data_IF_220498542965
#
_entry.id   IF_220498542965
#
_cell.length_a   1.000
_cell.length_b   1.000
_cell.length_c   1.000
_cell.angle_alpha   90.00
_cell.angle_beta   90.00
_cell.angle_gamma   90.00
#
_symmetry.space_group_name_H-M   'P 1'
#
loop_
_entity.id
_entity.type
_entity.pdbx_description
1 polymer ?
#
# COMPACT_ATOMS: atom_id res chain seq x y z
N UNK A 1 15.22 35.09 -8.37
CA UNK A 1 16.36 33.92 -8.52
C UNK A 1 16.02 33.08 -7.21
N UNK A 2 15.03 32.84 -6.52
CA UNK A 2 14.89 32.16 -5.44
C UNK A 2 13.33 30.88 -5.98
N UNK A 3 12.46 31.30 -6.83
CA UNK A 3 11.27 30.68 -7.56
C UNK A 3 11.76 29.59 -8.21
N UNK A 4 12.87 29.68 -9.11
CA UNK A 4 12.49 28.15 -9.99
C UNK A 4 13.40 27.15 -9.06
N UNK A 5 14.35 27.94 -8.12
CA UNK A 5 15.30 26.42 -7.46
C UNK A 5 14.17 25.86 -6.33
N UNK A 6 13.36 26.08 -6.19
CA UNK A 6 12.10 26.21 -4.95
C UNK A 6 11.16 25.49 -5.61
N UNK A 7 10.90 25.46 -6.69
CA UNK A 7 9.74 24.72 -8.35
C UNK A 7 10.97 23.18 -8.33
N UNK A 8 12.01 23.52 -8.70
CA UNK A 8 12.94 22.41 -9.00
C UNK A 8 13.10 21.08 -7.59
N UNK A 9 13.62 21.70 -6.66
CA UNK A 9 13.07 21.20 -5.00
C UNK A 9 12.17 20.63 -4.91
N UNK A 10 11.04 21.37 -5.52
CA UNK A 10 9.28 20.55 -5.01
C UNK A 10 9.45 19.14 -6.02
N UNK A 11 9.88 19.61 -7.38
CA UNK A 11 9.78 18.43 -8.35
C UNK A 11 10.83 16.88 -7.55
N UNK A 12 11.87 17.74 -7.39
CA UNK A 12 12.42 16.14 -6.99
C UNK A 12 12.20 15.74 -6.02
N UNK A 13 11.89 16.36 -5.07
CA UNK A 13 11.22 15.89 -3.82
C UNK A 13 10.25 14.67 -3.78
N UNK A 14 9.39 15.35 -4.44
CA UNK A 14 8.08 14.50 -5.26
C UNK A 14 8.36 13.70 -6.04
N UNK A 15 9.62 13.00 -6.75
CA UNK A 15 10.04 12.32 -7.64
C UNK A 15 10.82 11.15 -7.04
N UNK A 16 11.43 11.79 -5.87
CA UNK A 16 11.95 10.27 -4.81
C UNK A 16 11.44 9.68 -4.29
N UNK A 17 10.15 10.26 -3.15
CA UNK A 17 9.09 9.90 -3.55
C UNK A 17 8.26 8.86 -3.87
N UNK A 18 7.95 9.09 -5.30
CA UNK A 18 7.72 8.64 -5.79
C UNK A 18 8.39 6.82 -6.45
N UNK A 19 9.82 7.48 -6.61
CA UNK A 19 11.13 6.27 -6.84
C UNK A 19 10.27 5.21 -5.31
N UNK A 20 10.40 6.11 -4.42
CA UNK A 20 10.07 5.09 -2.98
C UNK A 20 8.82 4.24 -2.83
N UNK A 21 7.86 4.67 -3.35
CA UNK A 21 6.62 4.05 -3.41
C UNK A 21 7.06 2.78 -4.26
N UNK A 22 7.67 3.21 -5.45
CA UNK A 22 7.49 2.42 -6.43
C UNK A 22 8.43 1.26 -6.63
N UNK A 23 9.59 1.80 -5.67
CA UNK A 23 10.49 0.93 -5.04
C UNK A 23 9.66 -0.41 -3.99
N UNK A 24 8.88 -0.27 -3.39
CA UNK A 24 8.22 -0.72 -2.39
C UNK A 24 7.52 -1.41 -3.20
N UNK A 25 6.36 -1.08 -4.09
CA UNK A 25 5.39 -1.75 -4.79
C UNK A 25 6.55 -3.22 -5.46
N UNK A 26 7.31 -2.77 -6.13
CA UNK A 26 8.07 -4.12 -6.55
C UNK A 26 8.87 -4.59 -5.62
N UNK A 27 8.75 -4.44 -4.53
CA UNK A 27 9.35 -5.61 -3.40
C UNK A 27 8.29 -6.32 -3.18
N UNK A 28 7.34 -5.98 -3.13
CA UNK A 28 6.40 -6.76 -2.57
C UNK A 28 5.31 -7.15 -3.84
N UNK A 29 5.57 -7.33 -5.38
CA UNK A 29 5.06 -7.49 -5.83
C UNK A 29 4.60 -9.28 -5.74
N UNK A 30 5.35 -10.08 -5.36
CA UNK A 30 4.86 -11.63 -5.17
C UNK A 30 4.69 -11.37 -3.72
N UNK A 31 4.06 -10.44 -2.93
CA UNK A 31 3.57 -10.83 -1.60
C UNK A 31 2.11 -11.13 -1.91
N UNK A 32 1.73 -12.37 -1.41
CA UNK A 32 0.03 -12.41 -1.24
C UNK A 32 -0.92 -11.64 -0.67
N UNK A 33 -1.41 -11.42 -1.42
CA UNK A 33 -2.54 -9.86 -0.52
C UNK A 33 -2.06 -8.58 -0.31
N UNK A 34 -0.95 -8.87 -1.50
CA UNK A 34 0.21 -7.31 -1.05
C UNK A 34 -1.26 -6.27 -2.08
N UNK A 35 -1.53 -5.05 -1.12
CA UNK A 35 -1.82 -4.05 -2.19
C UNK A 35 -1.43 -2.97 -2.18
N UNK A 36 -0.92 -2.25 -3.33
CA UNK A 36 -0.49 -1.65 -4.12
C UNK A 36 -0.45 -0.17 -3.87
N UNK A 37 0.58 0.73 -3.57
CA UNK A 37 0.53 2.39 -3.27
C UNK A 37 0.47 3.20 -4.72
N UNK A 38 -0.69 4.45 -4.65
CA UNK A 38 -0.01 5.22 -5.56
C UNK A 38 0.00 6.52 -5.04
N UNK A 39 0.84 7.67 -5.70
CA UNK A 39 0.72 8.68 -5.38
C UNK A 39 -0.12 9.75 -5.83
N UNK A 40 -1.41 10.39 -5.07
CA UNK A 40 -1.74 11.64 -5.77
C UNK A 40 -1.52 12.86 -5.69
N UNK A 41 -1.26 13.53 -6.68
CA UNK A 41 -0.44 14.61 -6.96
C UNK A 41 -1.67 15.98 -7.02
N UNK A 42 -1.09 16.85 -6.29
CA UNK A 42 -2.15 18.00 -6.77
C UNK A 42 -0.96 18.98 -7.20
N UNK A 43 -1.47 19.95 -8.55
CA UNK A 43 -0.80 20.61 -9.51
C UNK A 43 -1.37 22.23 -8.35
N UNK A 44 -0.42 22.58 -7.87
CA UNK A 44 -0.63 23.53 -7.82
C UNK A 44 -0.33 24.89 -8.68
N UNK A 45 -1.11 25.88 -9.76
CA UNK A 45 -0.94 27.11 -9.64
C UNK A 45 -0.88 28.14 -9.56
N UNK A 46 0.34 28.93 -9.19
CA UNK A 46 0.49 30.11 -8.55
C UNK A 46 0.90 31.31 -9.50
N UNK A 47 0.03 32.44 -9.75
CA UNK A 47 0.28 33.41 -10.29
C UNK A 47 1.80 34.27 -9.81
N UNK A 48 2.90 34.20 -10.67
CA UNK A 48 3.69 34.94 -9.83
C UNK A 48 3.00 36.20 -10.84
N UNK A 49 3.49 37.16 -9.23
CA UNK A 49 3.19 38.85 -9.29
C UNK A 49 4.47 39.68 -9.27
N UNK A 50 4.99 39.36 -10.48
CA UNK A 50 6.20 40.01 -10.77
C UNK A 50 6.61 40.24 -12.38
N UNK A 51 6.54 41.21 -12.51
CA UNK A 51 6.83 41.92 -14.35
C UNK A 51 7.77 41.55 -14.92
N UNK A 52 8.26 40.22 -14.89
CA UNK A 52 9.24 40.11 -16.43
C UNK A 52 8.34 39.06 -16.75
N UNK A 53 7.78 38.93 -18.34
CA UNK A 53 7.36 38.22 -19.40
C UNK A 53 8.10 37.57 -20.06
N UNK A 54 9.22 36.60 -19.47
CA UNK A 54 10.11 36.26 -20.21
C UNK A 54 9.48 33.85 -20.11
N UNK A 55 9.11 34.27 -18.51
CA UNK A 55 8.51 32.59 -18.86
C UNK A 55 7.09 32.51 -18.16
N UNK A 56 5.90 33.00 -18.73
CA UNK A 56 4.82 33.10 -18.40
C UNK A 56 4.00 33.17 -17.17
N UNK A 57 3.20 33.81 -16.81
CA UNK A 57 2.49 33.90 -15.56
C UNK A 57 2.08 33.16 -14.50
N UNK A 58 2.41 32.08 -14.94
CA UNK A 58 1.98 30.96 -13.89
C UNK A 58 3.62 29.54 -13.51
N UNK A 59 3.12 30.00 -12.53
CA UNK A 59 4.35 28.76 -11.69
C UNK A 59 3.76 27.84 -11.46
N UNK A 60 3.99 26.59 -11.49
CA UNK A 60 3.22 25.26 -10.88
C UNK A 60 3.98 24.49 -9.77
N UNK A 61 3.70 24.61 -8.84
CA UNK A 61 4.01 23.68 -7.64
C UNK A 61 3.44 22.29 -7.90
N UNK A 62 4.39 21.38 -7.80
CA UNK A 62 3.56 20.10 -7.22
C UNK A 62 3.73 19.53 -5.62
N UNK A 63 2.30 19.50 -5.42
CA UNK A 63 2.51 19.42 -3.74
C UNK A 63 1.98 17.69 -4.12
N UNK A 64 2.62 16.96 -3.42
CA UNK A 64 2.45 15.23 -2.82
C UNK A 64 1.54 15.55 -1.91
N UNK A 65 0.28 15.29 -1.66
CA UNK A 65 -1.18 15.32 -0.76
C UNK A 65 -0.99 13.82 0.25
N UNK A 66 -1.02 12.44 -0.71
CA UNK A 66 -1.71 11.50 0.06
C UNK A 66 -1.10 10.38 -1.05
N UNK A 67 -1.21 9.14 -0.18
CA UNK A 67 -0.93 8.08 -0.58
C UNK A 67 -1.76 7.42 -1.23
N UNK A 68 -2.52 6.94 -1.89
CA UNK A 68 -3.62 5.71 -2.30
C UNK A 68 -3.30 4.21 -2.44
N UNK A 69 -3.97 3.23 -1.05
CA UNK A 69 -3.91 2.26 -1.16
C UNK A 69 -4.87 1.37 -2.74
N UNK A 70 -4.35 0.59 -3.58
CA UNK A 70 -5.19 0.31 -4.51
C UNK A 70 -5.94 -0.89 -3.76
N UNK A 71 -6.90 -1.06 -3.59
CA UNK A 71 -8.26 -2.03 -2.56
C UNK A 71 -8.52 -3.28 -3.95
N UNK A 72 -8.79 -2.85 -5.10
CA UNK A 72 -8.68 -3.25 -6.39
C UNK A 72 -8.65 -5.00 -6.00
N UNK A 73 -9.05 -6.57 -6.45
CA UNK A 73 -8.93 -7.37 -6.44
C UNK A 73 -7.55 -8.05 -7.19
N UNK A 74 -6.57 -8.68 -6.95
CA UNK A 74 -5.96 -9.01 -7.87
C UNK A 74 -6.95 -10.69 -8.64
N UNK A 75 -5.98 -10.98 -9.88
CA UNK A 75 -5.98 -12.62 -9.98
C UNK A 75 -5.55 -13.32 -8.78
N UNK A 76 -7.01 -14.23 -9.34
CA UNK A 76 -6.93 -16.06 -7.90
C UNK A 76 -5.89 -16.65 -9.02
N UNK A 77 -4.98 -17.18 -7.88
CA UNK A 77 -4.10 -18.26 -8.58
C UNK A 77 -4.25 -19.33 -7.99
N UNK A 78 -4.19 -20.73 -8.29
CA UNK A 78 -5.23 -22.42 -7.91
C UNK A 78 -3.42 -22.94 -7.42
N UNK A 79 -3.62 -22.69 -6.28
CA UNK A 79 -2.08 -23.07 -5.81
C UNK A 79 -1.76 -24.62 -5.82
N UNK A 80 -2.87 -25.24 -5.50
CA UNK A 80 -3.33 -26.68 -4.71
C UNK A 80 -2.82 -26.90 -3.67
N UNK A 81 -3.02 -26.26 -2.90
CA UNK A 81 -2.54 -26.67 -1.56
C UNK A 81 -4.10 -25.87 -1.09
N UNK A 82 -4.41 -26.99 -0.12
CA UNK A 82 -5.81 -27.12 0.41
C UNK A 82 -5.87 -26.04 1.22
N UNK A 83 -4.60 -25.49 2.51
CA UNK A 83 -4.89 -24.37 2.72
C UNK A 83 -4.64 -22.88 3.03
N UNK A 84 -4.56 -22.79 1.07
CA UNK A 84 -4.50 -21.69 0.95
C UNK A 84 -5.93 -21.14 0.15
N UNK A 85 -6.09 -19.58 1.18
CA UNK A 85 -7.53 -19.71 0.52
C UNK A 85 -7.50 -17.96 0.58
N UNK A 86 -8.50 -17.92 -0.46
CA UNK A 86 -8.17 -16.37 -1.22
C UNK A 86 -9.65 -15.66 -0.95
N UNK A 87 -9.68 -14.17 -0.43
CA UNK A 87 -11.27 -13.39 -0.32
C UNK A 87 -11.45 -12.88 -1.87
N UNK A 88 -12.70 -13.59 -2.36
CA UNK A 88 -13.13 -12.52 -3.49
C UNK A 88 -14.06 -11.58 -2.75
N UNK A 89 -13.65 -10.03 -3.11
CA UNK A 89 -14.87 -9.04 -2.23
C UNK A 89 -14.11 -8.23 -1.06
N UNK A 90 -14.50 -7.71 -0.64
CA UNK A 90 -14.08 -6.88 0.65
C UNK A 90 -14.04 -7.68 1.93
N UNK A 91 -13.12 -7.82 2.62
CA UNK A 91 -12.97 -8.58 3.70
C UNK A 91 -11.14 -8.62 4.29
N UNK A 92 -11.38 -9.13 4.98
CA UNK A 92 -9.63 -9.92 5.66
C UNK A 92 -9.87 -10.94 6.74
N UNK A 93 -8.96 -11.48 7.09
CA UNK A 93 -8.52 -12.71 7.85
C UNK A 93 -7.83 -12.15 8.86
N UNK A 94 -8.88 -12.20 10.23
CA UNK A 94 -8.42 -11.83 11.04
C UNK A 94 -7.08 -12.91 11.99
N UNK A 95 -6.08 -12.13 12.41
CA UNK A 95 -5.02 -12.87 12.88
C UNK A 95 -4.75 -12.33 14.64
N UNK A 96 -4.26 -13.18 15.40
CA UNK A 96 -3.82 -12.26 16.81
C UNK A 96 -2.39 -12.69 17.13
N UNK A 97 -1.80 -11.49 17.24
CA UNK A 97 -0.57 -11.31 17.09
C UNK A 97 -0.34 -10.73 18.40
N UNK A 98 1.08 -10.81 18.78
CA UNK A 98 1.42 -10.41 20.64
C UNK A 98 0.90 -8.85 20.86
N UNK A 99 0.53 -7.98 20.00
CA UNK A 99 0.08 -6.75 19.78
C UNK A 99 -1.43 -6.75 19.78
N UNK A 100 -2.09 -7.47 19.66
CA UNK A 100 -3.54 -7.67 19.23
C UNK A 100 -3.93 -8.44 18.43
N UNK A 101 -5.29 -8.01 17.80
CA UNK A 101 -5.77 -8.69 16.42
C UNK A 101 -5.35 -7.91 15.55
N UNK A 102 -4.91 -8.60 14.50
CA UNK A 102 -4.37 -7.65 13.23
C UNK A 102 -5.50 -8.12 11.70
N UNK A 103 -5.28 -7.52 11.15
CA UNK A 103 -6.05 -7.67 9.93
C UNK A 103 -5.28 -8.32 8.69
N UNK A 104 -5.33 -9.18 7.78
CA UNK A 104 -4.49 -9.63 6.53
C UNK A 104 -5.25 -10.23 5.67
N UNK A 105 -5.03 -9.62 4.22
CA UNK A 105 -5.10 -10.83 3.12
C UNK A 105 -4.37 -11.63 2.71
N UNK A 106 -3.31 -11.92 3.41
CA UNK A 106 -2.34 -13.45 2.74
C UNK A 106 -3.17 -14.51 3.64
N UNK A 107 -3.73 -15.33 2.76
CA UNK A 107 -4.31 -16.69 3.19
C UNK A 107 -3.63 -18.12 2.84
N UNK A 108 -2.34 -17.66 3.12
CA UNK A 108 -1.37 -18.59 3.16
C UNK A 108 -1.42 -19.24 4.89
N UNK A 109 -2.15 -20.48 4.83
CA UNK A 109 -1.94 -20.52 6.56
C UNK A 109 -1.61 -22.07 6.58
N UNK A 110 -1.28 -22.36 7.63
CA UNK A 110 0.01 -23.79 8.30
C UNK A 110 -1.12 -23.96 9.57
N UNK A 111 -1.24 -25.56 9.42
CA UNK A 111 -1.62 -26.21 11.00
C UNK A 111 0.02 -26.15 11.95
N UNK A 112 -0.12 -25.78 13.04
CA UNK A 112 0.77 -26.16 14.16
C UNK A 112 1.08 -27.41 14.52
N UNK A 113 1.69 -28.21 15.42
CA UNK A 113 1.37 -29.13 16.51
C UNK A 113 0.09 -29.46 16.99
N UNK A 114 -0.30 -28.67 17.42
CA UNK A 114 -1.83 -28.89 17.86
C UNK A 114 -3.25 -28.41 17.02
N UNK A 115 -2.58 -29.00 15.42
CA UNK A 115 -3.96 -28.55 14.29
C UNK A 115 -4.57 -27.36 14.69
N UNK A 116 -4.12 -26.35 14.88
CA UNK A 116 -4.17 -24.91 14.81
C UNK A 116 -4.10 -23.98 13.82
N UNK A 117 -5.27 -23.37 13.12
CA UNK A 117 -4.76 -22.46 12.32
C UNK A 117 -4.24 -21.33 12.31
N UNK A 118 -2.81 -21.46 11.86
CA UNK A 118 -1.88 -20.24 12.16
C UNK A 118 -1.14 -19.54 10.49
N UNK A 119 -0.79 -18.21 10.59
CA UNK A 119 0.16 -17.65 9.70
C UNK A 119 1.26 -18.34 9.35
N UNK A 120 1.79 -17.89 7.78
CA UNK A 120 3.14 -17.79 7.87
C UNK A 120 3.96 -17.57 8.89
N UNK A 121 3.79 -16.78 10.03
CA UNK A 121 4.47 -15.96 10.88
C UNK A 121 3.91 -16.48 12.13
N UNK A 122 3.52 -18.29 11.86
CA UNK A 122 2.80 -18.50 13.16
C UNK A 122 1.60 -17.81 14.12
N UNK A 123 0.92 -16.81 13.70
CA UNK A 123 0.04 -16.56 14.39
C UNK A 123 -1.23 -16.80 14.05
N UNK A 124 -2.09 -17.18 15.39
CA UNK A 124 -3.32 -17.55 15.06
C UNK A 124 -4.43 -17.47 14.49
N UNK A 125 -4.94 -18.04 13.43
CA UNK A 125 -5.93 -17.49 12.60
C UNK A 125 -7.54 -17.33 13.83
N UNK A 126 -8.17 -16.26 13.27
CA UNK A 126 -9.47 -15.99 14.31
C UNK A 126 -10.72 -16.26 13.38
N UNK A 127 -11.46 -16.68 14.00
CA UNK A 127 -12.88 -16.68 13.38
C UNK A 127 -13.50 -15.84 13.47
N UNK A 128 -14.82 -15.72 13.03
CA UNK A 128 -15.50 -14.44 13.27
C UNK A 128 -16.32 -14.13 14.98
N UNK A 129 -16.10 -14.74 15.83
CA UNK A 129 -16.57 -14.73 16.92
C UNK A 129 -14.79 -14.36 17.93
N UNK A 130 -14.06 -14.31 16.95
CA UNK A 130 -12.26 -13.97 17.67
C UNK A 130 -12.04 -15.25 18.51
N UNK A 131 -12.07 -16.73 17.85
CA UNK A 131 -11.38 -17.72 18.47
C UNK A 131 -11.01 -18.69 17.66
N UNK A 132 -9.50 -18.90 17.96
CA UNK A 132 -8.78 -19.65 17.00
C UNK A 132 -9.66 -21.06 15.99
N UNK A 133 -8.84 -20.89 15.17
CA UNK A 133 -9.65 -22.11 14.45
C UNK A 133 -9.04 -23.49 14.17
N UNK A 134 -9.70 -24.46 14.66
CA UNK A 134 -8.39 -25.91 14.87
C UNK A 134 -9.32 -26.77 13.60
N UNK A 135 -8.61 -27.80 13.13
CA UNK A 135 -8.38 -28.90 12.37
C UNK A 135 -8.07 -30.25 12.76
#
# INVERSE_FOLDING_TARGET
METPTLVALSRQTTLRRHIDIVANNIANMNTTGYKGERMMFVEHLVKSKGGERILGDKISYVRDIATMRDLSNGALEHTGNPLDVALEGDGYFMIQTNTGNSYTRNGRFKLDDSGQLVSSSGDPVLSDGGQPIFF
#
